data_IF_640757186679
#
_entry.id   IF_640757186679
#
_cell.length_a   1.000
_cell.length_b   1.000
_cell.length_c   1.000
_cell.angle_alpha   90.00
_cell.angle_beta   90.00
_cell.angle_gamma   90.00
#
_symmetry.space_group_name_H-M   'P 1'
#
loop_
_entity.id
_entity.type
_entity.pdbx_description
1 polymer ?
#
# COMPACT_ATOMS: atom_id res chain seq x y z
N UNK A 1 -11.46 32.51 0.95
CA UNK A 1 -10.71 31.65 0.28
C UNK A 1 -11.77 30.25 -0.02
N UNK A 2 -11.43 29.59 -1.48
CA UNK A 2 -12.42 28.57 -1.64
C UNK A 2 -11.51 27.09 -1.10
N UNK A 3 -12.42 26.12 -1.29
CA UNK A 3 -11.99 24.84 -0.57
C UNK A 3 -10.71 24.66 -1.74
N UNK A 4 -11.44 24.78 -3.00
CA UNK A 4 -10.01 24.24 -4.25
C UNK A 4 -8.93 25.43 -4.19
N UNK A 5 -8.92 26.63 -3.81
CA UNK A 5 -7.89 27.26 -3.39
C UNK A 5 -6.73 27.13 -2.33
N UNK A 6 -7.54 26.52 -1.32
CA UNK A 6 -6.43 25.98 -0.46
C UNK A 6 -5.90 24.81 -0.87
N UNK A 7 -6.59 23.89 -1.12
CA UNK A 7 -6.34 22.68 -1.66
C UNK A 7 -5.04 22.76 -2.52
N UNK A 8 -4.63 23.85 -3.74
CA UNK A 8 -3.58 24.55 -4.51
C UNK A 8 -2.87 25.06 -3.72
N UNK A 9 -2.97 25.86 -2.55
CA UNK A 9 -2.17 26.55 -1.88
C UNK A 9 -1.64 25.34 -0.85
N UNK A 10 -1.90 24.29 -0.17
CA UNK A 10 -1.26 23.35 0.43
C UNK A 10 -0.19 22.34 -0.48
N UNK A 11 -0.80 21.76 -1.40
CA UNK A 11 0.10 21.64 -2.56
C UNK A 11 1.37 21.86 -2.82
N UNK A 12 1.28 23.51 -2.82
CA UNK A 12 2.22 24.31 -3.58
C UNK A 12 3.57 24.83 -2.31
N UNK A 13 2.49 24.86 -1.06
CA UNK A 13 3.16 24.64 0.43
C UNK A 13 3.66 23.50 0.47
N UNK A 14 3.22 22.67 0.23
CA UNK A 14 4.01 21.10 0.52
C UNK A 14 5.66 20.89 -0.62
N UNK A 15 5.07 21.62 -1.71
CA UNK A 15 6.48 21.23 -2.75
C UNK A 15 7.52 22.06 -2.38
N UNK A 16 7.02 23.58 -1.69
CA UNK A 16 7.97 24.06 -1.46
C UNK A 16 9.15 23.85 -0.11
N UNK A 17 8.10 23.16 0.50
CA UNK A 17 8.89 22.40 2.30
C UNK A 17 9.78 21.53 1.36
N UNK A 18 9.65 20.99 0.54
CA UNK A 18 10.68 19.80 -0.41
C UNK A 18 11.53 19.60 -0.55
N UNK A 19 11.76 21.62 -1.43
CA UNK A 19 12.80 22.00 -1.74
C UNK A 19 13.48 22.48 -1.24
N UNK A 20 13.08 23.68 0.14
CA UNK A 20 13.62 23.51 1.47
C UNK A 20 15.20 22.83 1.47
N UNK A 21 15.70 23.66 1.92
CA UNK A 21 17.23 23.11 2.48
C UNK A 21 17.41 22.92 3.72
N UNK A 22 16.30 22.74 4.39
CA UNK A 22 15.93 22.70 5.76
C UNK A 22 15.73 21.64 6.04
N UNK A 23 15.99 20.36 6.39
CA UNK A 23 15.49 18.94 6.53
C UNK A 23 13.96 18.55 6.93
N UNK A 24 14.04 19.84 8.27
CA UNK A 24 12.82 19.49 9.60
C UNK A 24 11.34 20.39 8.64
N UNK A 25 11.41 20.47 7.46
CA UNK A 25 10.56 21.01 6.24
C UNK A 25 10.09 19.62 5.94
N UNK A 26 10.30 18.56 5.60
CA UNK A 26 9.99 17.19 4.88
C UNK A 26 8.67 17.06 5.59
N UNK A 27 8.47 16.70 7.03
CA UNK A 27 7.42 16.69 7.77
C UNK A 27 6.43 17.76 7.52
N UNK A 28 6.09 18.84 7.21
CA UNK A 28 5.76 20.10 6.79
C UNK A 28 4.70 19.84 5.29
N UNK A 29 5.82 19.56 4.64
CA UNK A 29 6.10 18.80 2.96
C UNK A 29 4.77 17.97 2.60
N UNK A 30 5.12 16.89 3.81
CA UNK A 30 4.33 15.87 3.53
C UNK A 30 2.61 15.95 4.40
N UNK A 31 3.19 16.92 5.24
CA UNK A 31 1.48 17.17 5.91
C UNK A 31 0.82 18.05 4.70
N UNK A 32 1.49 19.23 4.13
CA UNK A 32 0.71 19.97 3.45
C UNK A 32 0.02 19.21 2.05
N UNK A 33 1.10 18.14 1.68
CA UNK A 33 0.82 17.42 0.80
C UNK A 33 -0.27 16.66 0.99
N UNK A 34 -0.60 15.74 1.69
CA UNK A 34 -1.71 14.94 1.91
C UNK A 34 -2.84 15.64 2.28
N UNK A 35 -2.68 16.86 3.14
CA UNK A 35 -3.98 17.46 3.14
C UNK A 35 -4.49 18.45 2.03
N UNK A 36 -3.67 18.45 1.23
CA UNK A 36 -4.07 19.12 -0.34
C UNK A 36 -4.70 18.10 -0.98
N UNK A 37 -4.31 16.93 -0.70
CA UNK A 37 -5.06 15.98 -1.79
C UNK A 37 -6.86 15.44 -1.24
N UNK A 38 -6.67 15.64 0.12
CA UNK A 38 -8.06 15.37 1.28
C UNK A 38 -9.00 16.62 0.64
N UNK A 39 -8.52 17.63 0.44
CA UNK A 39 -8.88 19.18 -0.06
C UNK A 39 -9.42 19.26 -1.55
N UNK A 40 -8.94 18.61 -2.07
CA UNK A 40 -9.32 17.91 -3.71
C UNK A 40 -10.58 17.22 -3.61
N UNK A 41 -10.06 16.32 -2.87
CA UNK A 41 -11.72 15.61 -2.53
C UNK A 41 -12.62 16.11 -2.07
N UNK A 42 -12.73 16.74 -0.89
CA UNK A 42 -13.97 17.67 -0.09
C UNK A 42 -13.81 18.50 -1.33
N UNK A 43 -13.78 19.30 -2.31
CA UNK A 43 -14.11 20.27 -3.08
C UNK A 43 -15.11 19.47 -4.18
N UNK A 44 -14.44 18.31 -5.03
CA UNK A 44 -15.92 17.43 -5.35
C UNK A 44 -16.60 17.59 -4.94
N UNK A 45 -17.11 16.89 -3.46
CA UNK A 45 -18.23 16.80 -2.82
C UNK A 45 -18.53 17.75 -2.61
N UNK A 46 -18.11 18.88 -2.44
CA UNK A 46 -18.44 20.30 -2.81
C UNK A 46 -19.88 20.64 -4.06
N UNK A 47 -18.87 20.35 -5.16
CA UNK A 47 -19.48 20.63 -6.01
C UNK A 47 -20.45 19.63 -6.61
N UNK A 48 -20.77 18.24 -6.03
CA UNK A 48 -21.71 17.52 -6.01
C UNK A 48 -23.10 17.74 -5.03
N UNK A 49 -22.84 18.31 -4.35
CA UNK A 49 -23.64 18.55 -3.13
C UNK A 49 -24.89 19.80 -3.93
N UNK A 50 -26.17 19.27 -3.88
CA UNK A 50 -27.41 20.23 -4.62
C UNK A 50 -27.25 21.10 -3.81
N UNK A 51 -27.83 22.12 -4.99
CA UNK A 51 -28.45 23.42 -4.39
C UNK A 51 -29.07 23.31 -3.37
N UNK A 52 -28.74 24.44 -1.99
CA UNK A 52 -30.12 24.43 -1.04
C UNK A 52 -29.68 23.38 0.02
N UNK A 53 -28.49 22.03 0.15
CA UNK A 53 -28.38 21.15 0.83
C UNK A 53 -27.16 21.64 2.00
N UNK A 54 -26.84 23.00 1.92
CA UNK A 54 -25.19 23.26 2.92
C UNK A 54 -24.48 22.28 2.70
N UNK A 55 -24.00 22.69 1.60
CA UNK A 55 -22.70 21.27 1.26
C UNK A 55 -23.12 19.72 2.00
N UNK A 56 -24.73 19.25 1.77
CA UNK A 56 -24.74 18.51 2.47
C UNK A 56 -23.45 16.98 2.66
N UNK A 57 -22.42 16.73 1.02
CA UNK A 57 -21.65 16.07 0.70
C UNK A 57 -20.52 16.15 1.60
N UNK A 58 -19.99 17.33 1.90
CA UNK A 58 -19.10 17.88 2.80
C UNK A 58 -19.41 17.33 4.08
N UNK A 59 -20.43 17.79 4.50
CA UNK A 59 -20.79 17.76 6.33
C UNK A 59 -20.58 16.60 6.56
N UNK A 60 -20.55 16.00 7.82
CA UNK A 60 -20.08 14.88 8.41
C UNK A 60 -21.57 14.89 8.93
N UNK A 61 -22.52 15.86 9.54
CA UNK A 61 -23.93 15.24 9.53
C UNK A 61 -24.47 15.52 8.72
N UNK A 62 -25.73 14.91 8.53
CA UNK A 62 -26.45 15.17 7.30
C UNK A 62 -27.97 15.30 7.73
N UNK A 63 -29.22 16.00 7.86
CA UNK A 63 -30.42 15.25 8.36
C UNK A 63 -31.46 15.81 7.76
N UNK A 64 -32.94 15.03 7.36
CA UNK A 64 -33.86 15.36 6.60
C UNK A 64 -34.81 16.65 7.01
N UNK A 65 -35.25 17.15 6.08
CA UNK A 65 -35.54 18.55 6.09
C UNK A 65 -36.59 18.47 5.09
N UNK A 66 -37.85 19.10 5.52
CA UNK A 66 -39.34 19.01 5.00
C UNK A 66 -39.28 20.03 3.92
N UNK A 67 -39.14 20.39 2.85
CA UNK A 67 -39.53 21.76 2.19
C UNK A 67 -40.47 21.98 2.06
N UNK A 68 -41.15 23.23 1.19
CA UNK A 68 -42.56 23.84 0.82
C UNK A 68 -43.44 23.21 0.15
N UNK A 69 -42.96 22.11 -0.30
CA UNK A 69 -43.45 21.47 -1.74
C UNK A 69 -44.13 19.58 -0.88
N UNK A 70 -43.72 19.16 0.45
CA UNK A 70 -43.38 18.35 1.12
C UNK A 70 -42.29 17.21 1.04
N UNK A 71 -41.38 18.08 -0.17
CA UNK A 71 -40.12 16.70 -0.65
C UNK A 71 -39.39 16.68 0.66
N UNK A 72 -38.56 15.72 0.51
CA UNK A 72 -37.71 15.66 1.86
C UNK A 72 -36.30 15.81 1.08
N UNK A 73 -35.67 16.67 1.83
CA UNK A 73 -34.48 17.25 1.37
C UNK A 73 -33.15 16.60 2.50
N UNK A 74 -32.07 16.51 2.68
CA UNK A 74 -30.99 16.47 2.79
C UNK A 74 -30.00 17.42 3.14
N UNK A 75 -29.98 17.87 4.10
CA UNK A 75 -29.43 19.04 4.30
C UNK A 75 -28.24 19.12 5.50
N UNK A 76 -27.25 19.12 5.10
CA UNK A 76 -25.19 19.40 5.84
C UNK A 76 -26.10 20.05 7.13
N UNK A 77 -25.82 19.91 8.75
CA UNK A 77 -25.53 20.47 9.51
C UNK A 77 -23.93 20.55 10.20
N UNK A 78 -23.82 22.17 11.13
CA UNK A 78 -22.58 21.73 11.49
C UNK A 78 -21.62 22.17 10.81
N UNK A 79 -20.37 22.52 11.48
CA UNK A 79 -19.14 23.19 11.00
C UNK A 79 -18.23 21.63 10.92
N UNK A 80 -18.54 20.25 11.40
CA UNK A 80 -17.54 18.95 11.17
C UNK A 80 -17.17 18.96 9.53
N UNK A 81 -16.59 18.50 8.95
CA UNK A 81 -16.51 17.90 7.68
C UNK A 81 -16.11 16.88 7.77
N UNK A 82 -16.30 16.00 6.69
CA UNK A 82 -16.23 14.69 6.30
C UNK A 82 -14.49 14.27 6.83
N UNK A 83 -13.83 13.25 7.27
CA UNK A 83 -12.31 12.77 6.76
C UNK A 83 -12.33 11.84 6.17
N UNK A 84 -10.72 10.99 6.25
CA UNK A 84 -10.37 9.98 5.24
C UNK A 84 -11.45 9.04 4.79
N UNK A 85 -12.34 8.26 5.77
CA UNK A 85 -13.20 7.23 5.89
C UNK A 85 -14.36 7.45 5.40
N UNK A 86 -15.58 8.53 6.04
CA UNK A 86 -16.35 9.15 5.39
C UNK A 86 -16.25 9.78 3.95
N UNK A 87 -14.98 10.23 3.36
CA UNK A 87 -14.65 10.43 1.70
C UNK A 87 -14.93 9.12 0.61
N UNK A 88 -13.85 8.40 1.85
CA UNK A 88 -13.71 6.79 1.15
C UNK A 88 -15.61 6.26 0.83
N UNK A 89 -16.48 6.41 1.52
CA UNK A 89 -17.28 5.75 1.52
C UNK A 89 -18.44 6.29 0.63
N UNK A 90 -18.46 7.68 0.74
CA UNK A 90 -19.19 8.95 -0.24
C UNK A 90 -18.42 8.69 -1.81
N UNK A 91 -17.05 8.67 -1.92
CA UNK A 91 -16.78 8.31 -3.10
C UNK A 91 -17.08 7.04 -3.92
N UNK A 92 -17.37 6.23 -3.04
CA UNK A 92 -17.46 4.70 -3.46
C UNK A 92 -19.24 4.58 -3.24
N UNK A 93 -20.11 4.97 -2.76
CA UNK A 93 -21.49 5.32 -2.88
C UNK A 93 -21.79 6.11 -4.48
N UNK A 94 -21.14 6.85 -4.53
CA UNK A 94 -20.50 8.21 -5.96
C UNK A 94 -20.35 7.91 -7.38
N UNK A 95 -19.47 6.55 -6.79
CA UNK A 95 -18.66 6.20 -8.18
C UNK A 95 -17.64 7.17 -8.75
N UNK A 96 -16.87 7.77 -7.58
CA UNK A 96 -16.14 8.42 -8.20
C UNK A 96 -14.48 7.80 -7.78
N UNK A 97 -13.88 7.50 -8.73
CA UNK A 97 -12.46 6.51 -8.61
C UNK A 97 -11.64 7.02 -8.31
N UNK A 98 -10.70 6.62 -7.03
CA UNK A 98 -9.73 7.11 -6.62
C UNK A 98 -8.67 5.82 -6.37
N UNK A 99 -7.49 5.91 -6.56
CA UNK A 99 -6.43 5.02 -6.28
C UNK A 99 -6.21 4.85 -4.73
N UNK A 100 -7.24 4.00 -4.01
CA UNK A 100 -7.35 4.35 -2.43
C UNK A 100 -5.76 3.49 -1.76
N UNK A 101 -5.51 2.30 -2.86
CA UNK A 101 -3.85 2.03 -2.02
C UNK A 101 -2.85 2.89 -2.00
N UNK A 102 -2.59 3.88 -3.17
CA UNK A 102 -1.59 4.90 -3.17
C UNK A 102 -2.31 5.81 -2.35
N UNK A 103 -3.30 6.36 -1.88
CA UNK A 103 -3.46 7.10 -0.71
C UNK A 103 -2.93 6.47 0.45
N UNK A 104 -3.42 5.01 0.73
CA UNK A 104 -3.08 4.54 2.40
C UNK A 104 -1.41 4.58 2.15
N UNK A 105 -0.78 3.98 1.22
CA UNK A 105 0.69 4.13 1.45
C UNK A 105 1.03 5.76 1.45
N UNK A 106 0.84 6.67 1.38
CA UNK A 106 0.71 8.02 1.80
C UNK A 106 0.72 8.38 2.95
N UNK A 107 -0.64 8.12 3.38
CA UNK A 107 -0.94 8.14 4.80
C UNK A 107 0.01 7.42 5.64
N UNK A 108 0.35 6.23 5.33
CA UNK A 108 1.64 5.41 6.59
C UNK A 108 2.70 5.96 6.20
N UNK A 109 2.99 6.85 5.02
CA UNK A 109 4.70 7.10 5.22
C UNK A 109 4.52 8.53 5.93
N UNK A 110 3.13 9.39 5.86
CA UNK A 110 3.14 10.43 6.78
C UNK A 110 3.00 9.83 8.24
N UNK A 111 2.44 8.75 8.87
CA UNK A 111 2.31 8.36 10.09
C UNK A 111 4.04 7.80 10.45
N UNK A 112 4.35 7.08 9.50
CA UNK A 112 6.15 6.65 9.69
C UNK A 112 6.84 8.09 10.31
N UNK A 113 6.65 9.11 9.20
CA UNK A 113 7.52 10.50 9.51
C UNK A 113 7.24 11.17 10.83
N UNK A 114 5.90 11.16 11.19
CA UNK A 114 5.70 11.55 12.31
C UNK A 114 6.12 11.19 13.86
N UNK A 115 6.39 9.77 13.27
CA UNK A 115 6.34 9.04 14.96
C UNK A 115 8.46 8.78 14.93
N UNK A 116 8.55 8.34 13.46
CA UNK A 116 10.26 7.95 13.29
C UNK A 116 11.22 8.97 13.18
N UNK A 117 11.28 10.31 13.32
CA UNK A 117 11.80 11.76 13.21
C UNK A 117 13.37 11.10 12.95
N UNK A 118 14.15 10.18 13.46
CA UNK A 118 15.53 9.68 13.10
C UNK A 118 15.91 8.88 12.31
N UNK A 119 15.72 8.63 10.92
CA UNK A 119 16.06 7.66 9.70
C UNK A 119 15.90 8.64 8.66
N UNK A 120 15.40 9.47 8.56
CA UNK A 120 14.66 10.25 7.40
C UNK A 120 16.12 10.68 6.16
N UNK A 121 15.45 10.65 5.08
CA UNK A 121 16.21 10.94 3.93
C UNK A 121 15.03 11.80 2.38
N UNK A 122 15.91 12.52 1.77
CA UNK A 122 14.81 13.36 0.74
C UNK A 122 14.64 12.18 -0.24
N UNK A 123 15.20 11.20 -0.55
CA UNK A 123 14.85 9.92 -1.25
C UNK A 123 13.40 9.36 -1.14
N UNK A 124 13.35 9.08 0.63
CA UNK A 124 12.33 8.12 0.92
C UNK A 124 10.77 9.27 0.70
N UNK A 125 11.27 10.59 0.64
CA UNK A 125 9.95 11.48 0.35
C UNK A 125 9.44 12.05 -1.05
N UNK A 126 10.35 11.43 -2.12
CA UNK A 126 10.36 11.66 -3.43
C UNK A 126 9.52 10.78 -3.62
N UNK A 127 9.07 9.63 -2.87
CA UNK A 127 7.90 8.45 -3.60
C UNK A 127 7.00 8.83 -3.09
N UNK A 128 7.26 9.69 -2.02
CA UNK A 128 5.42 10.58 -1.59
C UNK A 128 5.15 11.13 -2.47
N UNK A 129 5.56 12.03 -2.90
CA UNK A 129 5.64 13.32 -3.63
C UNK A 129 5.21 12.35 -5.31
N UNK A 130 6.14 11.53 -5.73
CA UNK A 130 5.59 10.68 -6.64
C UNK A 130 4.01 9.67 -6.49
N UNK A 131 3.53 9.10 -5.68
CA UNK A 131 2.34 8.71 -5.48
C UNK A 131 1.15 9.60 -5.75
N UNK A 132 1.86 10.90 -4.95
CA UNK A 132 0.73 12.03 -4.45
C UNK A 132 0.38 13.07 -5.43
N UNK A 133 1.70 12.87 -6.76
CA UNK A 133 1.67 13.06 -8.33
C UNK A 133 0.70 12.71 -8.67
N UNK A 134 0.63 10.90 -8.90
CA UNK A 134 -0.93 10.30 -9.73
C UNK A 134 -2.10 10.39 -9.27
N UNK A 135 -1.93 10.69 -7.86
CA UNK A 135 -3.29 10.36 -7.16
C UNK A 135 -4.10 12.58 -7.88
N UNK A 136 -3.27 13.19 -7.75
CA UNK A 136 -3.31 14.86 -7.87
C UNK A 136 -3.85 15.24 -9.21
N UNK A 137 -2.90 14.38 -10.02
CA UNK A 137 -3.07 14.51 -12.01
C UNK A 137 -4.45 14.04 -12.20
N UNK A 138 -4.36 12.52 -11.76
CA UNK A 138 -5.66 11.88 -12.01
C UNK A 138 -7.14 12.39 -12.07
N UNK A 139 -7.16 12.72 -10.22
CA UNK A 139 -8.03 13.50 -10.10
C UNK A 139 -8.83 14.60 -10.55
N UNK A 140 -7.40 15.58 -10.95
CA UNK A 140 -7.72 16.46 -11.31
C UNK A 140 -7.91 16.90 -12.70
N UNK A 141 -7.75 15.74 -13.92
CA UNK A 141 -7.91 15.47 -15.13
C UNK A 141 -9.23 14.83 -15.20
N UNK A 142 -9.63 13.98 -13.99
CA UNK A 142 -10.83 12.65 -14.61
C UNK A 142 -12.10 13.44 -13.66
N UNK A 143 -12.04 13.85 -12.24
CA UNK A 143 -12.69 14.07 -11.43
C UNK A 143 -13.30 15.31 -11.39
N UNK A 144 -12.16 16.28 -11.77
CA UNK A 144 -12.54 18.06 -11.90
C UNK A 144 -12.52 18.37 -13.52
N UNK A 145 -12.54 17.61 -14.48
CA UNK A 145 -12.46 18.07 -15.88
C UNK A 145 -11.60 19.24 -16.28
N UNK A 146 -10.14 19.56 -15.38
CA UNK A 146 -9.51 20.52 -15.65
C UNK A 146 -8.40 20.07 -15.75
N UNK A 147 -7.21 21.07 -16.67
CA UNK A 147 -6.04 20.33 -16.97
C UNK A 147 -5.23 20.65 -15.55
N UNK A 148 -4.54 19.89 -14.74
CA UNK A 148 -4.19 19.65 -13.54
C UNK A 148 -2.36 21.06 -13.96
N UNK A 149 -1.68 20.95 -15.03
CA UNK A 149 -0.86 22.15 -14.93
C UNK A 149 -1.45 23.36 -15.01
N UNK A 150 -2.31 23.60 -16.08
CA UNK A 150 -3.09 24.77 -15.48
C UNK A 150 -3.25 24.86 -13.88
N UNK A 151 -4.27 24.35 -13.57
CA UNK A 151 -4.99 24.44 -11.95
C UNK A 151 -3.40 24.44 -10.63
N UNK A 152 -2.65 23.39 -11.18
CA UNK A 152 -1.52 23.68 -10.03
C UNK A 152 -0.17 24.80 -10.61
N UNK A 153 -0.31 25.30 -11.42
CA UNK A 153 0.52 26.45 -12.18
C UNK A 153 1.97 25.71 -13.15
N UNK A 154 2.96 26.39 -13.74
CA UNK A 154 3.95 25.81 -14.50
C UNK A 154 4.93 25.35 -13.36
N UNK A 155 5.08 26.12 -12.46
CA UNK A 155 6.58 25.97 -11.40
C UNK A 155 6.20 24.46 -10.96
N UNK A 156 5.34 24.63 -10.11
CA UNK A 156 4.61 23.58 -9.42
C UNK A 156 4.61 22.15 -9.92
N UNK A 157 3.97 21.94 -11.24
CA UNK A 157 4.00 21.06 -11.84
C UNK A 157 4.84 20.41 -12.33
N UNK A 158 5.87 21.24 -12.85
CA UNK A 158 7.36 21.19 -13.16
C UNK A 158 7.81 19.97 -12.10
N UNK A 159 8.28 20.62 -10.98
CA UNK A 159 9.07 19.91 -9.53
C UNK A 159 7.93 18.67 -9.25
N UNK A 160 6.91 18.53 -9.77
CA UNK A 160 5.89 17.13 -9.77
C UNK A 160 6.14 15.91 -10.87
N UNK A 161 6.97 16.57 -11.59
CA UNK A 161 7.03 15.67 -13.01
C UNK A 161 8.33 15.29 -12.63
N UNK A 162 9.59 16.18 -12.60
CA UNK A 162 10.47 15.71 -12.18
C UNK A 162 11.01 14.82 -10.93
N UNK A 163 10.81 15.06 -10.18
CA UNK A 163 10.20 14.12 -8.86
C UNK A 163 10.16 12.84 -9.11
N UNK A 164 8.65 12.26 -9.90
CA UNK A 164 8.32 11.47 -10.04
C UNK A 164 8.96 10.95 -11.44
N UNK A 165 9.77 11.35 -12.50
CA UNK A 165 10.63 11.09 -12.99
C UNK A 165 11.69 10.31 -12.40
N UNK A 166 12.74 11.02 -11.92
CA UNK A 166 13.60 10.00 -11.12
C UNK A 166 13.38 9.05 -9.94
N UNK A 167 12.31 9.22 -9.88
CA UNK A 167 11.65 7.85 -8.68
C UNK A 167 11.55 6.85 -9.30
N UNK A 168 10.66 6.98 -10.42
CA UNK A 168 10.78 5.40 -11.58
C UNK A 168 11.74 5.35 -12.04
N UNK A 169 12.67 5.93 -12.16
CA UNK A 169 13.76 5.60 -12.77
C UNK A 169 14.71 4.88 -11.57
N UNK A 170 14.97 5.09 -10.05
CA UNK A 170 15.83 4.09 -9.72
C UNK A 170 14.51 3.37 -9.14
N UNK A 171 13.30 3.01 -8.88
CA UNK A 171 12.47 2.15 -9.29
C UNK A 171 13.00 1.20 -9.65
N UNK A 172 12.81 1.59 -11.49
CA UNK A 172 13.01 0.98 -12.19
C UNK A 172 14.17 0.31 -12.19
N UNK A 173 15.22 0.80 -11.64
CA UNK A 173 16.95 0.28 -11.71
C UNK A 173 16.88 -0.78 -10.36
N UNK A 174 16.14 -0.56 -9.16
CA UNK A 174 16.19 -1.87 -8.68
C UNK A 174 15.65 -2.44 -8.82
N UNK A 175 14.28 -2.52 -9.96
CA UNK A 175 13.33 -3.77 -9.88
C UNK A 175 14.06 -4.95 -11.12
N UNK A 176 14.86 -4.35 -11.66
CA UNK A 176 16.11 -4.79 -12.96
C UNK A 176 16.96 -5.22 -11.90
N UNK A 177 17.63 -5.01 -10.92
CA UNK A 177 18.65 -5.78 -9.97
C UNK A 177 18.20 -6.81 -9.30
N UNK A 178 16.67 -6.93 -8.60
CA UNK A 178 16.32 -7.93 -8.48
C UNK A 178 15.80 -9.28 -9.41
N UNK A 179 15.79 -8.35 -10.63
CA UNK A 179 15.28 -9.26 -11.46
C UNK A 179 16.81 -10.58 -11.90
N UNK A 180 17.41 -10.04 -11.70
CA UNK A 180 18.97 -10.25 -12.14
C UNK A 180 18.98 -11.64 -11.15
N UNK A 181 18.28 -11.36 -10.43
CA UNK A 181 18.23 -13.20 -9.36
C UNK A 181 17.56 -14.09 -9.59
N UNK A 182 17.86 -15.50 -9.46
CA UNK A 182 17.31 -16.31 -9.24
C UNK A 182 16.52 -17.22 -8.34
N UNK A 183 14.88 -17.28 -8.16
CA UNK A 183 13.93 -17.20 -7.09
C UNK A 183 13.51 -18.66 -7.02
N UNK A 184 13.09 -19.11 -5.90
CA UNK A 184 12.63 -20.22 -5.85
C UNK A 184 10.78 -20.12 -6.07
N UNK A 185 10.60 -19.21 -6.59
CA UNK A 185 8.87 -18.86 -7.04
C UNK A 185 9.23 -16.94 -7.38
N UNK A 186 8.08 -17.10 -8.28
CA UNK A 186 7.90 -15.73 -8.49
C UNK A 186 7.87 -14.60 -8.09
N UNK A 187 6.53 -15.44 -7.08
CA UNK A 187 5.93 -14.64 -6.17
C UNK A 187 6.47 -14.23 -4.79
N UNK A 188 7.89 -14.57 -5.01
CA UNK A 188 8.45 -13.96 -3.85
C UNK A 188 9.33 -12.06 -4.53
N UNK A 189 9.81 -13.03 -5.93
CA UNK A 189 10.22 -11.13 -6.75
C UNK A 189 9.27 -10.47 -6.86
N UNK A 190 8.24 -11.01 -6.90
CA UNK A 190 6.50 -9.84 -6.91
C UNK A 190 6.60 -9.21 -5.06
N UNK A 191 6.72 -10.42 -4.49
CA UNK A 191 7.03 -9.20 -2.81
C UNK A 191 8.20 -8.61 -2.87
N UNK A 192 9.09 -8.85 -3.25
CA UNK A 192 10.52 -8.01 -3.03
C UNK A 192 9.98 -6.78 -3.99
N UNK A 193 9.88 -6.72 -4.85
CA UNK A 193 9.39 -5.74 -6.11
C UNK A 193 8.58 -4.47 -5.28
N UNK A 194 7.64 -4.90 -4.37
CA UNK A 194 6.45 -4.30 -3.60
C UNK A 194 6.79 -3.74 -2.32
N UNK A 195 7.90 -4.66 -1.79
CA UNK A 195 8.11 -4.50 -0.30
C UNK A 195 8.84 -2.95 0.19
N UNK A 196 8.35 -2.30 1.42
CA UNK A 196 8.96 -0.91 1.71
C UNK A 196 9.62 -1.08 2.73
N UNK A 197 10.75 -0.88 2.52
CA UNK A 197 11.87 -0.85 3.60
C UNK A 197 11.40 -0.14 5.20
N UNK A 198 11.09 -0.89 5.90
CA UNK A 198 10.75 -1.10 7.21
C UNK A 198 11.87 0.42 8.05
N UNK A 199 12.69 1.03 7.70
CA UNK A 199 13.76 1.88 8.26
C UNK A 199 13.30 3.05 7.60
N UNK A 200 12.77 3.32 6.47
CA UNK A 200 12.66 4.52 5.86
C UNK A 200 11.56 5.16 5.03
N UNK A 201 10.56 3.66 4.68
CA UNK A 201 9.25 3.54 4.02
C UNK A 201 9.26 3.89 2.62
N UNK A 202 10.52 3.56 2.25
CA UNK A 202 10.84 3.58 0.42
C UNK A 202 10.85 2.60 -0.27
N UNK A 203 10.34 1.98 -1.23
CA UNK A 203 10.11 0.66 -2.42
C UNK A 203 11.34 0.71 -2.91
N UNK A 204 12.31 1.47 -2.29
CA UNK A 204 13.74 1.33 -3.51
C UNK A 204 14.85 0.12 -3.17
N UNK A 205 14.27 -1.13 -2.74
CA UNK A 205 15.26 -2.27 -2.43
C UNK A 205 15.78 -2.81 -3.91
N UNK A 206 17.02 -2.79 -3.56
CA UNK A 206 18.05 -3.27 -4.53
C UNK A 206 18.47 -4.79 -4.18
N UNK A 207 19.12 -5.50 -4.83
CA UNK A 207 20.15 -6.97 -4.92
C UNK A 207 21.22 -6.03 -4.93
N UNK A 208 22.77 -6.19 -4.05
CA UNK A 208 23.84 -5.77 -4.03
C UNK A 208 24.66 -7.60 -5.19
N UNK A 209 24.10 -8.32 -5.16
CA UNK A 209 24.70 -9.64 -5.86
C UNK A 209 23.90 -9.35 -7.03
N UNK A 210 24.65 -10.03 -8.55
CA UNK A 210 24.11 -10.43 -9.44
C UNK A 210 23.91 -11.69 -10.18
N UNK A 211 22.86 -12.56 -10.95
CA UNK A 211 23.23 -13.44 -11.61
C UNK A 211 23.66 -15.11 -10.40
N UNK A 212 22.82 -14.99 -9.24
CA UNK A 212 23.15 -15.82 -8.43
C UNK A 212 22.06 -15.93 -7.68
N UNK A 213 21.35 -17.42 -6.75
CA UNK A 213 20.39 -17.25 -6.08
C UNK A 213 20.20 -15.88 -5.26
N UNK A 214 19.08 -16.14 -5.13
CA UNK A 214 18.61 -15.20 -4.38
C UNK A 214 18.70 -15.07 -2.92
N UNK A 215 18.55 -16.83 -2.34
CA UNK A 215 19.34 -17.19 -0.88
C UNK A 215 20.41 -16.56 -0.90
N UNK A 216 21.22 -16.26 -1.34
CA UNK A 216 23.00 -16.22 -1.34
C UNK A 216 23.48 -15.08 -1.57
N UNK A 217 22.23 -13.86 -2.04
CA UNK A 217 22.41 -12.26 -2.32
C UNK A 217 22.22 -11.38 -1.22
N UNK A 218 22.70 -10.53 -0.74
CA UNK A 218 22.47 -9.48 -0.28
C UNK A 218 21.32 -8.10 -0.64
N UNK A 219 20.97 -7.59 -0.29
CA UNK A 219 19.69 -6.36 -0.26
C UNK A 219 20.12 -5.41 0.50
N UNK A 220 19.98 -4.29 -0.12
CA UNK A 220 19.97 -2.67 0.36
C UNK A 220 19.03 -2.36 0.07
N UNK A 221 18.17 -1.68 0.68
CA UNK A 221 17.39 0.34 0.65
C UNK A 221 18.56 1.28 -0.12
N UNK A 222 18.31 1.58 -1.51
CA UNK A 222 19.13 2.21 -2.27
C UNK A 222 18.71 3.67 -1.13
N UNK A 223 17.55 4.20 -0.54
CA UNK A 223 17.10 5.53 -0.17
C UNK A 223 18.14 5.40 1.10
N UNK A 224 17.94 4.65 2.55
CA UNK A 224 18.49 4.61 3.78
C UNK A 224 19.78 3.59 3.81
N UNK A 225 20.55 3.42 2.90
CA UNK A 225 20.95 2.43 3.31
C UNK A 225 21.11 1.55 3.97
N UNK A 226 20.10 0.84 4.61
CA UNK A 226 19.98 -0.51 5.11
C UNK A 226 19.97 -1.80 4.50
N UNK A 227 20.53 -2.72 5.02
CA UNK A 227 21.23 -3.79 4.58
C UNK A 227 20.50 -5.04 5.17
N UNK A 228 20.21 -5.59 4.34
CA UNK A 228 19.44 -6.90 4.82
C UNK A 228 20.06 -8.44 3.95
N UNK A 229 19.86 -9.33 4.92
CA UNK A 229 19.40 -10.67 4.21
C UNK A 229 18.07 -11.19 3.60
N UNK A 230 19.01 -12.25 2.54
CA UNK A 230 17.40 -13.28 2.07
C UNK A 230 16.29 -13.51 3.38
N UNK A 231 17.14 -14.30 3.91
CA UNK A 231 16.02 -14.63 5.20
C UNK A 231 15.29 -13.73 5.91
N UNK A 232 15.61 -12.82 5.87
CA UNK A 232 15.17 -11.20 6.94
C UNK A 232 14.29 -10.63 5.71
N UNK A 233 14.72 -10.26 4.32
CA UNK A 233 13.90 -9.56 3.73
C UNK A 233 12.90 -10.49 3.45
N UNK A 234 12.89 -11.86 3.08
CA UNK A 234 11.79 -12.04 2.62
C UNK A 234 10.70 -12.51 3.55
N UNK A 235 11.28 -12.97 4.60
CA UNK A 235 9.61 -13.26 5.68
C UNK A 235 8.94 -11.72 5.31
N UNK A 236 9.68 -10.81 5.81
CA UNK A 236 9.31 -9.39 5.74
C UNK A 236 8.49 -8.99 4.76
N UNK A 237 9.01 -9.55 3.45
CA UNK A 237 8.28 -9.08 2.51
C UNK A 237 6.98 -10.23 1.68
N UNK A 238 6.81 -11.14 2.19
CA UNK A 238 5.96 -12.23 1.90
C UNK A 238 4.47 -11.80 2.89
N UNK A 239 5.03 -11.25 4.33
CA UNK A 239 4.00 -10.91 5.69
C UNK A 239 2.98 -9.39 4.64
N UNK A 240 3.96 -8.72 4.52
CA UNK A 240 3.15 -7.73 3.61
C UNK A 240 2.90 -8.23 2.56
N UNK A 241 3.02 -8.35 1.58
CA UNK A 241 2.70 -9.00 0.46
C UNK A 241 1.37 -9.38 0.73
N UNK A 242 1.40 -10.67 1.71
CA UNK A 242 -0.28 -11.41 1.98
C UNK A 242 -0.80 -11.01 3.10
N UNK A 243 -0.45 -9.47 3.55
CA UNK A 243 -1.23 -8.91 4.72
C UNK A 243 -2.60 -9.16 4.69
N UNK A 244 -2.98 -8.64 3.45
CA UNK A 244 -4.55 -8.81 2.75
C UNK A 244 -5.57 -9.94 2.50
N UNK A 245 -4.27 -10.78 2.66
CA UNK A 245 -5.24 -12.03 2.35
C UNK A 245 -5.36 -13.15 3.52
N UNK A 246 -3.97 -12.68 4.13
CA UNK A 246 -4.53 -13.30 6.10
C UNK A 246 -5.42 -12.68 6.12
N UNK A 247 -5.31 -11.43 6.45
CA UNK A 247 -6.72 -10.30 7.04
C UNK A 247 -8.11 -11.39 6.68
N UNK A 248 -8.34 -11.41 5.25
CA UNK A 248 -9.70 -12.25 4.98
C UNK A 248 -9.22 -13.46 5.76
N UNK A 249 -8.39 -14.50 5.39
CA UNK A 249 -8.67 -15.69 5.82
C UNK A 249 -8.84 -15.87 7.09
N UNK A 250 -8.54 -14.43 7.97
CA UNK A 250 -8.96 -14.59 9.56
C UNK A 250 -10.02 -14.42 9.76
N UNK A 251 -10.61 -13.16 8.86
CA UNK A 251 -12.12 -12.96 9.12
C UNK A 251 -13.29 -13.28 8.29
N UNK A 252 -12.77 -13.56 7.39
CA UNK A 252 -14.19 -14.50 6.23
C UNK A 252 -14.13 -16.04 6.00
N UNK A 253 -13.05 -16.61 6.97
CA UNK A 253 -12.85 -17.68 6.64
C UNK A 253 -12.32 -18.66 5.51
N UNK A 254 -11.48 -17.70 4.76
CA UNK A 254 -11.02 -18.01 3.42
C UNK A 254 -9.32 -18.48 3.71
N UNK A 255 -8.72 -19.76 2.59
CA UNK A 255 -8.24 -20.33 2.71
C UNK A 255 -6.59 -19.68 2.95
N UNK A 256 -5.79 -19.94 3.72
CA UNK A 256 -4.56 -19.68 4.31
C UNK A 256 -3.25 -18.99 2.83
N UNK A 257 -3.50 -17.97 2.38
CA UNK A 257 -1.71 -18.51 1.39
C UNK A 257 -0.62 -18.32 1.64
N UNK A 258 -0.37 -18.35 3.01
CA UNK A 258 1.14 -18.83 3.65
C UNK A 258 1.12 -19.48 4.78
N UNK A 259 1.75 -20.39 5.69
CA UNK A 259 2.28 -20.80 6.74
C UNK A 259 3.83 -21.03 6.83
N UNK A 260 4.01 -21.05 8.10
CA UNK A 260 5.50 -21.34 8.77
C UNK A 260 5.81 -22.63 8.10
N UNK A 261 6.94 -22.98 7.11
CA UNK A 261 7.89 -23.94 6.78
C UNK A 261 7.93 -25.29 8.09
N UNK A 262 6.74 -26.10 7.66
CA UNK A 262 7.15 -27.09 8.81
C UNK A 262 8.22 -28.33 8.88
N UNK A 263 9.52 -27.97 7.75
CA UNK A 263 10.66 -28.18 7.78
C UNK A 263 11.51 -27.42 8.36
N UNK A 264 11.89 -26.00 8.07
CA UNK A 264 12.70 -25.33 8.73
C UNK A 264 12.49 -24.51 9.99
N UNK A 265 11.08 -24.36 9.88
CA UNK A 265 10.46 -22.89 10.73
C UNK A 265 11.22 -22.02 10.87
N UNK A 266 11.69 -21.41 9.80
CA UNK A 266 12.46 -20.30 9.50
C UNK A 266 11.71 -19.71 8.27
N UNK A 267 11.53 -20.19 6.83
CA UNK A 267 10.91 -19.97 5.92
C UNK A 267 9.59 -19.77 5.84
N UNK A 268 9.10 -19.16 5.07
CA UNK A 268 7.70 -19.07 4.56
C UNK A 268 7.17 -19.87 3.68
N UNK A 269 6.14 -21.22 3.79
CA UNK A 269 5.50 -22.08 2.90
C UNK A 269 4.66 -20.94 2.27
N UNK A 270 4.79 -21.32 0.94
CA UNK A 270 3.75 -21.03 0.15
C UNK A 270 3.03 -21.46 -0.22
N UNK A 271 1.09 -21.58 -0.49
CA UNK A 271 0.23 -22.77 -0.41
C UNK A 271 0.57 -23.09 -1.89
N UNK A 272 -0.01 -21.95 -2.69
CA UNK A 272 -0.61 -22.07 -3.91
C UNK A 272 0.60 -22.95 -4.92
N UNK A 273 1.88 -22.31 -4.68
CA UNK A 273 3.34 -22.94 -5.11
C UNK A 273 3.95 -24.22 -4.34
N UNK A 274 3.24 -24.42 -3.60
CA UNK A 274 3.73 -25.62 -2.39
C UNK A 274 5.58 -25.81 -2.51
N UNK A 275 6.02 -24.40 -1.86
CA UNK A 275 6.99 -24.86 -1.83
C UNK A 275 7.99 -23.96 -0.32
N UNK A 276 8.71 -24.01 0.21
CA UNK A 276 9.26 -23.14 1.35
C UNK A 276 10.13 -22.28 0.12
N UNK A 277 10.26 -20.50 1.01
CA UNK A 277 10.82 -19.57 0.47
C UNK A 277 12.06 -19.42 0.67
N UNK A 278 12.71 -20.75 1.72
CA UNK A 278 13.86 -20.79 2.26
C UNK A 278 15.33 -21.85 1.89
N UNK A 279 14.06 -23.32 2.18
CA UNK A 279 14.77 -24.56 2.48
C UNK A 279 14.64 -25.59 0.85
N UNK A 280 13.41 -25.07 0.38
CA UNK A 280 12.88 -25.56 -1.25
C UNK A 280 12.27 -26.74 -0.93
N UNK A 281 11.54 -26.94 0.46
CA UNK A 281 10.79 -27.97 0.92
C UNK A 281 9.65 -28.01 0.38
N UNK A 282 8.87 -29.17 -0.22
CA UNK A 282 7.68 -29.20 -0.80
C UNK A 282 7.18 -30.09 -0.36
N UNK A 283 5.30 -30.50 0.08
CA UNK A 283 4.72 -31.21 0.35
C UNK A 283 3.96 -31.14 -0.80
N UNK A 284 2.88 -32.68 -0.27
CA UNK A 284 2.44 -33.05 -1.36
C UNK A 284 0.56 -32.18 -0.60
N UNK A 285 0.29 -31.89 -2.07
CA UNK A 285 -1.40 -31.57 -2.02
C UNK A 285 -2.36 -31.97 -1.53
N UNK A 286 -1.92 -33.23 -1.35
CA UNK A 286 -2.84 -34.63 -1.60
C UNK A 286 -2.25 -35.95 -0.58
N UNK A 287 -3.47 -36.20 0.13
CA UNK A 287 -2.95 -37.40 0.84
C UNK A 287 -2.55 -38.27 0.22
N UNK A 288 -1.55 -38.88 0.43
CA UNK A 288 -1.20 -40.48 -0.49
C UNK A 288 -2.29 -41.65 -0.09
N UNK A 289 -2.73 -41.21 0.86
CA UNK A 289 -4.05 -42.36 1.56
C UNK A 289 -5.34 -42.68 1.10
N UNK A 290 -5.89 -41.16 1.22
CA UNK A 290 -7.25 -41.33 1.27
C UNK A 290 -7.92 -40.10 -0.23
N UNK A 291 -6.44 -40.27 -0.68
CA UNK A 291 -6.58 -38.85 -1.91
C UNK A 291 -7.34 -37.47 -1.62
N UNK A 292 -7.41 -37.17 -0.38
CA UNK A 292 -8.07 -36.25 0.37
C UNK A 292 -7.15 -34.88 0.05
N UNK A 293 -7.67 -33.61 -0.02
CA UNK A 293 -6.65 -32.04 0.18
C UNK A 293 -6.11 -31.92 1.66
N UNK A 294 -4.92 -32.08 1.18
CA UNK A 294 -4.53 -32.13 3.01
C UNK A 294 -4.67 -30.38 2.93
N UNK A 295 -5.22 -29.74 3.83
CA UNK A 295 -5.55 -28.61 4.55
C UNK A 295 -3.76 -27.78 4.83
N UNK A 296 -4.32 -26.65 4.38
CA UNK A 296 -2.55 -25.66 5.47
C UNK A 296 -2.36 -26.06 6.22
N UNK A 297 -2.98 -26.18 7.20
CA UNK A 297 -2.72 -26.57 8.82
C UNK A 297 -2.24 -27.86 9.04
N UNK A 298 -2.27 -28.84 8.17
CA UNK A 298 -1.76 -30.16 8.68
C UNK A 298 -0.67 -30.41 7.28
N UNK A 299 0.00 -29.75 6.67
CA UNK A 299 1.13 -29.37 5.83
C UNK A 299 2.25 -30.17 6.99
N UNK A 300 3.09 -31.03 6.25
CA UNK A 300 4.14 -31.61 7.34
C UNK A 300 5.00 -32.07 6.49
N UNK A 301 6.26 -32.61 6.95
CA UNK A 301 7.10 -33.89 6.24
C UNK A 301 6.26 -35.24 5.63
N UNK A 302 5.49 -35.53 5.92
CA UNK A 302 4.78 -36.39 5.78
C UNK A 302 3.66 -36.05 4.61
N UNK A 303 2.94 -37.30 3.47
CA UNK A 303 2.43 -36.84 2.67
C UNK A 303 1.17 -37.52 2.73
N UNK A 304 0.34 -37.54 3.78
CA UNK A 304 -0.46 -38.12 4.61
C UNK A 304 -1.29 -37.06 5.42
N UNK A 305 -2.79 -36.65 5.33
CA UNK A 305 -3.45 -35.83 5.69
C UNK A 305 -3.44 -36.35 7.58
N UNK A 306 -3.53 -35.22 8.31
CA UNK A 306 -3.65 -35.79 9.80
C UNK A 306 -4.68 -36.92 10.37
N UNK A 307 -5.66 -37.37 9.61
CA UNK A 307 -6.57 -38.47 9.95
C UNK A 307 -5.76 -40.00 10.14
N UNK A 308 -5.46 -39.37 8.08
CA UNK A 308 -4.21 -40.81 8.01
C UNK A 308 -3.18 -40.81 8.74
N UNK A 309 -2.63 -39.99 9.02
CA UNK A 309 -0.87 -40.04 9.72
C UNK A 309 -1.18 -40.78 11.06
N UNK A 310 -2.42 -40.13 12.06
CA UNK A 310 -3.25 -40.87 13.15
C UNK A 310 -3.24 -42.35 13.58
N UNK A 311 -4.20 -42.42 12.36
CA UNK A 311 -4.37 -43.88 12.08
C UNK A 311 -3.37 -44.74 12.04
N UNK A 312 -2.17 -44.24 11.17
CA UNK A 312 -1.05 -45.10 10.81
C UNK A 312 -0.23 -45.66 11.97
N UNK A 313 0.05 -44.06 13.35
CA UNK A 313 0.60 -44.07 14.21
C UNK A 313 0.24 -45.02 14.96
N UNK A 314 -1.63 -45.10 15.50
CA UNK A 314 -2.42 -46.03 16.31
C UNK A 314 -1.93 -47.48 15.90
N UNK A 315 -2.03 -48.22 14.66
CA UNK A 315 -1.65 -48.93 14.36
C UNK A 315 -0.38 -49.89 14.79
N UNK A 316 0.81 -48.76 14.38
CA UNK A 316 2.13 -49.00 14.70
C UNK A 316 2.10 -49.41 16.06
N UNK A 317 1.29 -48.73 17.00
CA UNK A 317 1.32 -48.78 18.52
C UNK A 317 0.73 -49.90 19.09
N UNK A 318 0.45 -50.62 18.62
CA UNK A 318 -0.18 -51.77 19.10
C UNK A 318 0.36 -53.25 18.49
#
# INVERSE_FOLDING_TARGET
>A
MSILKNAVDSIAIGLEDFESADDRRIISSTRNIFAGILLLFKHRLCELSPEDSDEALIKQKVLPAIDATGAVNWIGQGKKTVDVHNIKDRFKSLSIEVDWKRLERINNYRNDIEHYYSTMNHESVQQLISDSFIIIRNFIAEQLDTDPKELLGEEYWKVMVEVNEVYEQEKAACELSLETLTYVSDTILDAFKKYQCQECGSGLIEAQDTGVDALEANFNCRSCGHSEHYEELSGKALAEYFAADLYLAHTDGNDVPTIDCPSCYQGTYLIEEGICSICDFTSASSCMRCGGRIPPEEISESDLCGYCSYMIDKIMRE
#
